data_IF_504418786052
#
_entry.id   IF_504418786052
#
_cell.length_a   1.000
_cell.length_b   1.000
_cell.length_c   1.000
_cell.angle_alpha   90.00
_cell.angle_beta   90.00
_cell.angle_gamma   90.00
#
_symmetry.space_group_name_H-M   'P 1'
#
loop_
_entity.id
_entity.type
_entity.pdbx_description
1 polymer ?
#
# COMPACT_ATOMS: atom_id res chain seq x y z
N UNK A 1 16.76 0.17 18.79
CA UNK A 1 15.02 0.02 19.24
C UNK A 1 14.73 1.36 18.50
N UNK A 2 15.49 2.53 18.27
CA UNK A 2 14.70 3.46 17.57
C UNK A 2 15.03 4.05 15.81
N UNK A 3 15.84 2.69 15.38
CA UNK A 3 16.17 3.19 14.15
C UNK A 3 15.54 2.08 13.35
N UNK A 4 14.47 0.98 14.19
CA UNK A 4 13.70 0.21 13.74
C UNK A 4 12.08 1.04 13.62
N UNK A 5 11.65 1.86 14.47
CA UNK A 5 10.45 2.39 14.37
C UNK A 5 10.62 3.48 13.40
N UNK A 6 11.42 4.51 13.20
CA UNK A 6 12.13 5.34 12.23
C UNK A 6 11.82 4.54 10.92
N UNK A 7 12.72 3.96 10.74
CA UNK A 7 12.16 2.70 9.27
C UNK A 7 10.95 2.54 8.93
N UNK A 8 9.99 1.16 10.03
CA UNK A 8 8.70 1.17 10.24
C UNK A 8 7.70 2.66 9.64
N UNK A 9 8.09 3.89 10.17
CA UNK A 9 7.30 4.58 10.43
C UNK A 9 7.40 5.51 8.23
N UNK A 10 8.35 5.23 7.74
CA UNK A 10 9.11 5.69 6.59
C UNK A 10 8.20 4.74 5.84
N UNK A 11 7.95 3.26 5.98
CA UNK A 11 7.55 2.38 5.35
C UNK A 11 6.16 2.01 5.34
N UNK A 12 5.23 2.99 6.04
CA UNK A 12 3.86 3.06 6.01
C UNK A 12 3.50 4.37 4.86
N UNK A 13 4.61 5.70 5.69
CA UNK A 13 3.97 6.46 5.34
C UNK A 13 4.09 6.77 3.06
N UNK A 14 5.55 5.73 2.86
CA UNK A 14 5.19 5.36 1.35
C UNK A 14 4.12 4.49 1.39
N UNK A 15 3.88 3.39 1.62
CA UNK A 15 2.52 2.53 1.26
C UNK A 15 1.71 3.68 1.22
N UNK A 16 1.07 4.01 1.86
CA UNK A 16 0.32 5.18 1.95
C UNK A 16 0.08 6.26 0.93
N UNK A 17 1.52 6.96 1.15
CA UNK A 17 1.42 7.42 -0.94
C UNK A 17 1.55 6.98 -1.76
N UNK A 18 1.84 5.80 -1.93
CA UNK A 18 1.45 4.77 -3.06
C UNK A 18 0.18 4.86 -3.41
N UNK A 19 -0.82 4.06 -2.39
CA UNK A 19 -2.15 3.83 -2.30
C UNK A 19 -2.80 4.99 -2.98
N UNK A 20 -2.38 5.78 -2.34
CA UNK A 20 -3.47 7.63 -2.56
C UNK A 20 -3.33 7.86 -4.22
N UNK A 21 -1.80 7.71 -4.69
CA UNK A 21 -1.83 8.16 -6.28
C UNK A 21 -1.83 7.23 -7.06
N UNK A 22 -2.50 6.25 -6.66
CA UNK A 22 -3.03 4.92 -7.70
C UNK A 22 -4.51 5.57 -7.50
N UNK A 23 -5.17 5.81 -6.36
CA UNK A 23 -6.29 5.70 -6.32
C UNK A 23 -7.22 6.85 -7.17
N UNK A 24 -6.18 8.14 -6.91
CA UNK A 24 -6.05 9.57 -7.98
C UNK A 24 -6.13 9.36 -9.38
N UNK A 25 -5.34 8.22 -9.46
CA UNK A 25 -5.16 8.30 -11.23
C UNK A 25 -6.11 7.37 -11.49
N UNK A 26 -6.61 6.60 -10.85
CA UNK A 26 -7.70 5.60 -10.84
C UNK A 26 -9.18 6.70 -11.09
N UNK A 27 -9.45 7.69 -9.94
CA UNK A 27 -10.37 8.38 -10.20
C UNK A 27 -10.84 9.31 -11.67
N UNK A 28 -9.64 9.83 -12.15
CA UNK A 28 -8.99 10.68 -13.09
C UNK A 28 -9.67 10.08 -14.55
N UNK A 29 -8.95 8.64 -14.43
CA UNK A 29 -8.87 7.75 -15.68
C UNK A 29 -10.10 7.04 -16.03
N UNK A 30 -10.74 6.72 -15.01
CA UNK A 30 -12.01 5.97 -14.99
C UNK A 30 -13.16 6.49 -14.46
N UNK A 31 -14.14 5.86 -15.26
CA UNK A 31 -15.74 6.43 -14.34
C UNK A 31 -16.22 5.17 -13.49
N UNK A 32 -16.66 5.84 -12.09
CA UNK A 32 -16.57 5.07 -11.18
C UNK A 32 -17.94 3.88 -11.06
N UNK A 33 -18.91 4.03 -12.06
CA UNK A 33 -19.37 2.71 -12.47
C UNK A 33 -18.15 1.43 -13.00
N UNK A 34 -17.35 1.87 -14.03
CA UNK A 34 -16.35 0.96 -14.14
C UNK A 34 -15.15 0.53 -13.40
N UNK A 35 -14.83 1.41 -12.58
CA UNK A 35 -14.13 0.94 -11.33
C UNK A 35 -14.70 0.10 -10.48
N UNK A 36 -16.09 0.24 -10.12
CA UNK A 36 -16.88 -0.20 -9.06
C UNK A 36 -17.29 -1.93 -9.61
N UNK A 37 -17.73 -2.25 -11.15
CA UNK A 37 -17.46 -3.67 -11.60
C UNK A 37 -16.12 -4.05 -11.79
N UNK A 38 -14.96 -3.35 -11.90
CA UNK A 38 -13.60 -4.42 -11.68
C UNK A 38 -13.48 -4.62 -10.06
N UNK A 39 -13.86 -4.21 -9.02
CA UNK A 39 -13.57 -3.89 -7.88
C UNK A 39 -12.26 -3.54 -7.57
N UNK A 40 -12.02 -2.19 -8.56
CA UNK A 40 -10.56 -2.30 -8.73
C UNK A 40 -9.91 -1.22 -7.17
N UNK A 41 -11.05 -0.15 -6.57
CA UNK A 41 -10.51 0.31 -5.41
C UNK A 41 -10.74 -0.47 -4.06
N UNK A 42 -11.49 -1.77 -4.45
CA UNK A 42 -11.45 -3.08 -3.20
C UNK A 42 -9.89 -3.67 -3.63
N UNK A 43 -9.57 -4.61 -4.61
CA UNK A 43 -8.47 -5.07 -4.04
C UNK A 43 -7.38 -3.95 -4.41
N UNK A 44 -7.59 -3.04 -4.51
CA UNK A 44 -6.66 -2.15 -4.48
C UNK A 44 -6.20 -1.99 -2.62
N UNK A 45 -6.86 -1.64 -1.83
CA UNK A 45 -7.33 -1.89 -0.39
C UNK A 45 -6.79 -3.12 0.21
N UNK A 46 -7.20 -3.93 -0.60
CA UNK A 46 -6.46 -5.58 -0.14
C UNK A 46 -5.05 -5.85 -0.44
N UNK A 47 -4.48 -5.25 -0.99
CA UNK A 47 -3.22 -5.44 -1.62
C UNK A 47 -2.64 -4.34 -0.38
N UNK A 48 -3.29 -3.44 -0.10
CA UNK A 48 -2.31 -2.43 0.63
C UNK A 48 -2.43 -3.40 1.98
N UNK A 49 -3.89 -3.68 2.59
CA UNK A 49 -3.37 -4.16 3.72
C UNK A 49 -2.34 -5.54 3.72
N UNK A 50 -2.32 -6.42 2.66
CA UNK A 50 -1.20 -7.48 3.02
C UNK A 50 -0.08 -6.58 3.02
N UNK A 51 0.40 -5.75 2.25
CA UNK A 51 2.12 -5.22 2.38
C UNK A 51 1.82 -4.49 3.53
N UNK A 52 0.91 -3.83 4.33
CA UNK A 52 1.03 -3.21 5.46
C UNK A 52 1.14 -4.55 6.62
N UNK A 53 0.77 -5.22 6.43
CA UNK A 53 1.06 -6.59 7.16
C UNK A 53 2.75 -7.12 7.48
N UNK A 54 2.96 -6.95 5.82
CA UNK A 54 4.77 -7.26 5.42
C UNK A 54 5.17 -6.55 6.03
N UNK A 55 5.02 -5.61 6.27
CA UNK A 55 6.28 -4.09 6.99
C UNK A 55 5.80 -4.51 8.48
N UNK A 56 4.67 -4.67 9.09
CA UNK A 56 4.92 -4.57 10.37
C UNK A 56 5.24 -6.44 11.31
N UNK A 57 5.05 -7.23 9.85
CA UNK A 57 5.66 -8.39 10.55
C UNK A 57 7.24 -8.64 10.59
N UNK A 58 8.08 -7.30 9.77
CA UNK A 58 9.20 -7.87 9.42
C UNK A 58 9.89 -8.42 8.52
N UNK A 59 8.95 -9.08 7.75
CA UNK A 59 9.35 -9.78 6.50
C UNK A 59 10.47 -9.34 5.12
N UNK A 60 10.68 -7.98 5.30
CA UNK A 60 11.41 -6.88 4.63
C UNK A 60 12.55 -7.28 4.94
N UNK A 61 12.89 -8.15 5.78
CA UNK A 61 14.52 -8.12 6.05
C UNK A 61 14.83 -9.70 6.34
N UNK A 62 14.47 -10.46 5.84
CA UNK A 62 15.14 -11.71 5.87
C UNK A 62 15.89 -12.17 4.67
N UNK A 63 16.67 -11.94 3.82
CA UNK A 63 16.80 -11.85 2.61
C UNK A 63 18.71 -10.71 2.43
N UNK A 64 18.71 -10.37 3.18
CA UNK A 64 20.29 -9.84 3.24
C UNK A 64 21.10 -10.78 3.96
N UNK A 65 21.86 -11.81 3.76
CA UNK A 65 23.06 -12.79 4.12
C UNK A 65 23.51 -13.37 3.40
#
# INVERSE_FOLDING_TARGET
>A
MQNLSQKLQIDLIELKAKYAFIMDELEVTFADAYLLKLKAKHRLAEQMMTEMERILTGEAGANEN
#
